data_IF_547357428511
#
_entry.id   IF_547357428511
#
_cell.length_a   1.000
_cell.length_b   1.000
_cell.length_c   1.000
_cell.angle_alpha   90.00
_cell.angle_beta   90.00
_cell.angle_gamma   90.00
#
_symmetry.space_group_name_H-M   'P 1'
#
loop_
_entity.id
_entity.type
_entity.pdbx_description
1 polymer ?
#
# COMPACT_ATOMS: atom_id res chain seq x y z
N UNK A 1 -9.54 22.55 -3.29
CA UNK A 1 -9.04 21.91 -1.69
C UNK A 1 -10.14 20.69 -1.66
N UNK A 2 -11.33 20.26 -2.63
CA UNK A 2 -11.60 19.06 -2.43
C UNK A 2 -10.92 18.07 -2.97
N UNK A 3 -10.49 18.39 -4.23
CA UNK A 3 -9.96 17.06 -5.14
C UNK A 3 -9.32 16.73 -4.58
N UNK A 4 -7.79 17.62 -3.76
CA UNK A 4 -6.57 17.58 -2.93
C UNK A 4 -7.25 16.18 -1.87
N UNK A 5 -8.14 16.32 -0.71
CA UNK A 5 -8.73 15.60 0.01
C UNK A 5 -9.21 14.43 -0.26
N UNK A 6 -9.82 14.29 -1.58
CA UNK A 6 -10.19 12.82 -1.98
C UNK A 6 -9.32 12.34 -2.46
N UNK A 7 -7.95 12.91 -3.01
CA UNK A 7 -7.12 11.97 -3.22
C UNK A 7 -5.80 11.63 -2.51
N UNK A 8 -6.09 12.27 -1.30
CA UNK A 8 -5.14 11.64 0.06
C UNK A 8 -5.95 10.61 0.51
N UNK A 9 -7.11 10.93 0.83
CA UNK A 9 -8.26 9.71 1.47
C UNK A 9 -8.26 8.57 0.62
N UNK A 10 -7.95 8.61 -0.82
CA UNK A 10 -8.06 7.51 -1.87
C UNK A 10 -6.57 6.56 -1.01
N UNK A 11 -5.80 7.49 -0.91
CA UNK A 11 -4.02 6.97 -0.71
C UNK A 11 -4.17 6.42 0.57
N UNK A 12 -4.63 7.04 1.30
CA UNK A 12 -4.41 6.57 2.77
C UNK A 12 -5.83 5.36 2.54
N UNK A 13 -6.58 5.42 2.13
CA UNK A 13 -7.57 3.87 1.71
C UNK A 13 -6.93 2.90 1.26
N UNK A 14 -5.72 2.96 0.33
CA UNK A 14 -5.28 1.90 -0.55
C UNK A 14 -3.99 1.17 0.70
N UNK A 15 -3.29 2.66 1.33
CA UNK A 15 -2.40 1.90 2.30
C UNK A 15 -2.82 0.90 3.22
N UNK A 16 -3.98 1.40 3.98
CA UNK A 16 -4.67 1.12 5.05
C UNK A 16 -5.55 -0.25 4.48
N UNK A 17 -5.92 -0.66 3.51
CA UNK A 17 -5.94 -2.56 3.14
C UNK A 17 -4.54 -2.87 3.47
N UNK A 18 -3.20 -2.66 2.89
CA UNK A 18 -2.28 -3.23 3.18
C UNK A 18 -2.04 -3.16 4.94
N UNK A 19 -2.14 -2.21 5.75
CA UNK A 19 -1.56 -2.29 7.08
C UNK A 19 -2.88 -3.08 7.80
N UNK A 20 -4.06 -3.38 7.45
CA UNK A 20 -5.21 -3.99 8.05
C UNK A 20 -4.93 -5.33 8.15
N UNK A 21 -4.06 -6.11 7.08
CA UNK A 21 -3.89 -7.25 7.58
C UNK A 21 -2.46 -8.33 7.62
N UNK A 22 -1.67 -6.59 8.07
CA UNK A 22 -0.10 -6.88 8.64
C UNK A 22 -0.23 -7.41 9.68
N UNK A 23 -0.75 -7.36 10.59
CA UNK A 23 -0.89 -7.91 11.62
C UNK A 23 -0.62 -9.84 11.34
N UNK A 24 -2.05 -9.90 10.33
CA UNK A 24 -2.31 -11.44 10.39
C UNK A 24 -0.93 -12.45 9.88
N UNK A 25 -0.01 -11.01 8.42
CA UNK A 25 1.32 -11.53 7.86
C UNK A 25 1.99 -11.81 9.04
N UNK A 26 2.55 -10.84 9.95
CA UNK A 26 3.19 -10.22 10.86
C UNK A 26 3.49 -12.00 12.18
N UNK A 27 1.69 -12.49 12.46
CA UNK A 27 1.99 -13.77 13.20
C UNK A 27 1.85 -15.12 12.44
N UNK A 28 2.05 -14.84 10.90
CA UNK A 28 2.08 -16.09 9.99
C UNK A 28 0.92 -16.55 9.94
N UNK A 29 -0.19 -15.87 10.08
CA UNK A 29 -2.02 -16.46 9.59
C UNK A 29 -2.08 -16.47 8.12
N UNK A 30 -1.76 -15.11 7.51
CA UNK A 30 -1.56 -15.55 6.02
C UNK A 30 0.06 -15.96 5.15
N UNK A 31 0.10 -16.40 3.91
CA UNK A 31 0.62 -16.48 3.32
C UNK A 31 1.74 -15.28 3.25
N UNK A 32 3.11 -14.98 2.86
CA UNK A 32 3.57 -13.75 1.69
C UNK A 32 3.04 -13.56 0.33
N UNK A 33 2.66 -15.03 -0.28
CA UNK A 33 2.01 -14.70 -1.88
C UNK A 33 0.79 -13.89 -1.03
N UNK A 34 -0.49 -14.29 -0.02
CA UNK A 34 -1.98 -13.53 0.45
C UNK A 34 -1.78 -12.12 0.52
N UNK A 35 -0.56 -12.29 1.24
CA UNK A 35 0.18 -10.73 1.34
C UNK A 35 0.61 -9.43 0.50
N UNK A 36 1.55 -10.55 -0.37
CA UNK A 36 1.88 -9.67 -1.94
C UNK A 36 0.98 -9.83 -2.62
N UNK A 37 -0.10 -10.35 -2.50
CA UNK A 37 -1.19 -10.14 -3.81
C UNK A 37 -1.93 -9.26 -3.12
N UNK A 38 -2.40 -8.76 -1.71
CA UNK A 38 -3.34 -7.70 -1.43
C UNK A 38 -2.05 -6.77 -2.00
N UNK A 39 -0.87 -6.19 -1.14
CA UNK A 39 -0.33 -5.31 -1.60
C UNK A 39 -0.55 -4.67 -3.26
N UNK A 40 -0.13 -5.83 -3.96
CA UNK A 40 -0.35 -5.00 -5.61
C UNK A 40 -1.78 -5.00 -6.05
N UNK A 41 -3.06 -5.38 -5.00
CA UNK A 41 -4.25 -5.36 -5.58
C UNK A 41 -4.41 -4.20 -4.83
N UNK A 42 -4.30 -3.14 -3.84
CA UNK A 42 -4.50 -2.20 -3.53
C UNK A 42 -4.21 -1.14 -4.00
N UNK A 43 -2.78 -1.33 -4.95
CA UNK A 43 -2.28 -0.29 -5.62
C UNK A 43 -2.97 -0.03 -6.87
N UNK A 44 -3.37 -1.08 -7.25
CA UNK A 44 -4.40 -1.67 -9.01
C UNK A 44 -5.51 -0.90 -8.69
N UNK A 45 -6.46 -1.31 -7.56
CA UNK A 45 -7.52 -0.40 -7.33
C UNK A 45 -7.59 0.85 -7.10
N UNK A 46 -5.89 1.55 -6.08
CA UNK A 46 -5.87 2.88 -6.25
C UNK A 46 -6.13 3.61 -8.02
N UNK A 47 -4.80 3.16 -8.36
CA UNK A 47 -4.80 3.19 -10.12
C UNK A 47 -6.29 3.16 -10.81
N UNK A 48 -6.93 2.34 -10.78
CA UNK A 48 -8.40 1.99 -11.56
C UNK A 48 -9.64 3.68 -11.11
N UNK A 49 -9.31 3.80 -9.66
CA UNK A 49 -10.45 4.80 -9.06
C UNK A 49 -9.20 6.24 -9.39
N UNK A 50 -8.19 6.55 -9.79
CA UNK A 50 -7.66 7.78 -9.91
C UNK A 50 -7.75 7.92 -11.36
N UNK A 51 -7.38 6.91 -12.50
CA UNK A 51 -8.27 7.24 -13.80
C UNK A 51 -9.21 7.97 -13.89
N UNK A 52 -10.32 6.98 -13.10
CA UNK A 52 -11.70 7.75 -13.64
C UNK A 52 -11.75 9.39 -12.53
N UNK A 53 -10.64 9.88 -12.06
CA UNK A 53 -10.87 11.09 -11.45
C UNK A 53 -9.90 12.33 -12.08
N UNK A 54 -9.33 11.91 -13.59
CA UNK A 54 -8.29 12.87 -13.90
C UNK A 54 -6.87 12.44 -13.73
N UNK A 55 -6.65 11.57 -13.23
CA UNK A 55 -4.83 11.37 -13.74
C UNK A 55 -4.12 10.85 -11.93
N UNK A 56 -2.65 10.48 -12.06
CA UNK A 56 -2.64 10.04 -11.03
C UNK A 56 -1.92 10.86 -10.78
N UNK A 57 -1.34 12.13 -10.79
CA UNK A 57 -0.63 13.45 -10.59
C UNK A 57 -0.92 13.94 -9.27
N UNK A 58 0.11 13.41 -8.20
CA UNK A 58 -0.22 14.23 -6.92
C UNK A 58 -0.43 15.70 -6.76
N UNK A 59 -1.56 16.23 -6.19
CA UNK A 59 -2.20 17.78 -5.92
C UNK A 59 -1.89 18.24 -4.86
N UNK A 60 -0.77 17.50 -3.49
CA UNK A 60 -0.33 18.05 -2.77
C UNK A 60 1.11 17.54 -2.03
N UNK A 61 2.11 18.15 -1.80
CA UNK A 61 3.07 17.38 -1.01
C UNK A 61 2.68 15.89 -0.28
N UNK A 62 1.30 16.12 0.36
CA UNK A 62 1.03 15.23 0.97
C UNK A 62 0.87 13.56 0.10
N UNK A 63 0.19 14.11 -0.77
CA UNK A 63 -0.42 13.65 -1.59
C UNK A 63 0.70 12.54 -2.41
N UNK A 64 1.95 12.99 -2.45
CA UNK A 64 2.91 12.87 -3.28
C UNK A 64 3.86 11.77 -2.34
N UNK A 65 3.78 12.47 -0.92
CA UNK A 65 4.22 11.61 0.30
C UNK A 65 3.85 9.62 0.02
N UNK A 66 2.28 9.90 0.93
CA UNK A 66 1.82 8.58 -0.15
C UNK A 66 1.78 7.45 -0.82
N UNK A 67 1.99 8.53 -2.07
CA UNK A 67 1.64 8.13 -3.23
C UNK A 67 3.42 7.25 -3.76
N UNK A 68 4.72 7.61 -2.74
CA UNK A 68 5.54 6.99 -2.92
C UNK A 68 5.61 5.87 -1.80
N UNK A 69 4.46 5.83 -0.59
CA UNK A 69 4.48 4.55 0.11
C UNK A 69 3.55 3.57 -1.02
N UNK A 70 2.89 3.82 -1.70
CA UNK A 70 2.06 3.23 -2.81
C UNK A 70 3.05 2.25 -3.62
N UNK A 71 4.06 3.29 -4.33
CA UNK A 71 4.87 2.29 -5.09
C UNK A 71 6.11 1.69 -4.32
N UNK A 72 6.27 1.81 -3.46
CA UNK A 72 7.17 0.94 -2.76
C UNK A 72 5.97 -0.23 -2.27
N UNK A 73 4.93 0.04 -1.60
CA UNK A 73 4.00 -1.02 -1.16
C UNK A 73 3.94 -2.09 -3.14
N UNK A 74 3.52 -1.75 -3.89
CA UNK A 74 3.81 -2.28 -5.58
C UNK A 74 4.96 -3.30 -5.40
N UNK A 75 6.48 -2.15 -5.14
CA UNK A 75 7.60 -2.44 -5.59
C UNK A 75 7.58 -3.86 -4.96
N UNK A 76 7.55 -3.87 -3.40
CA UNK A 76 7.61 -4.93 -2.69
C UNK A 76 6.78 -6.21 -3.03
N UNK A 77 5.73 -6.03 -3.15
CA UNK A 77 4.50 -6.85 -3.99
C UNK A 77 5.14 -7.72 -4.97
N UNK A 78 5.49 -6.71 -5.69
CA UNK A 78 5.76 -7.57 -7.30
C UNK A 78 7.42 -7.74 -7.47
N UNK A 79 7.94 -7.48 -6.09
CA UNK A 79 9.49 -8.39 -6.46
C UNK A 79 9.29 -9.31 -5.59
N UNK A 80 8.64 -9.90 -5.17
CA UNK A 80 8.27 -11.24 -4.30
C UNK A 80 7.26 -12.22 -5.48
N UNK A 81 6.55 -11.32 -5.61
CA UNK A 81 5.65 -12.19 -6.87
C UNK A 81 6.64 -13.06 -8.08
N UNK A 82 7.67 -11.92 -8.29
CA UNK A 82 8.59 -12.46 -9.73
C UNK A 82 9.76 -12.77 -9.08
N UNK A 83 10.48 -13.14 -7.56
CA UNK A 83 10.90 -13.79 -7.20
C UNK A 83 12.28 -13.20 -6.71
N UNK A 84 11.85 -12.02 -7.16
CA UNK A 84 13.13 -10.83 -6.41
C UNK A 84 13.36 -10.34 -5.30
N UNK A 85 12.91 -10.75 -4.20
CA UNK A 85 12.77 -10.48 -2.73
C UNK A 85 12.00 -11.99 -1.91
N UNK A 86 13.03 -12.00 -1.11
CA UNK A 86 12.33 -13.09 0.13
C UNK A 86 10.73 -12.79 0.82
N UNK A 87 10.50 -13.35 1.34
CA UNK A 87 9.33 -13.71 2.76
C UNK A 87 9.67 -12.33 3.93
N UNK A 88 11.11 -12.28 4.04
CA UNK A 88 11.63 -11.20 5.44
C UNK A 88 11.61 -9.96 4.80
N UNK A 89 11.79 -9.15 3.57
CA UNK A 89 11.63 -8.37 2.70
C UNK A 89 9.93 -7.89 2.82
N UNK A 90 9.29 -8.81 2.61
CA UNK A 90 7.97 -8.35 2.28
C UNK A 90 7.46 -7.79 4.16
N UNK A 91 8.41 -8.83 5.02
CA UNK A 91 8.25 -8.37 6.81
C UNK A 91 8.59 -7.97 6.80
N UNK A 92 9.67 -7.27 6.47
CA UNK A 92 10.50 -5.90 7.01
C UNK A 92 9.13 -4.55 6.16
N UNK A 93 8.57 -4.39 5.23
CA UNK A 93 8.21 -3.55 4.74
C UNK A 93 6.82 -3.37 5.78
N UNK A 94 6.17 -4.73 5.75
CA UNK A 94 4.95 -4.60 6.48
C UNK A 94 4.96 -4.31 8.02
N UNK A 95 5.67 -4.43 8.74
CA UNK A 95 6.14 -4.13 9.82
C UNK A 95 6.39 -2.51 9.98
N UNK A 96 7.11 -2.11 8.96
CA UNK A 96 7.11 -0.53 8.98
C UNK A 96 5.48 0.15 8.64
N UNK A 97 4.81 -0.54 7.51
CA UNK A 97 3.55 -0.03 7.13
C UNK A 97 2.74 -0.06 8.81
N UNK A 98 3.11 -0.94 9.59
CA UNK A 98 1.72 -1.64 10.70
C UNK A 98 2.43 -0.61 11.69
N UNK A 99 4.05 0.02 11.88
CA UNK A 99 4.16 0.67 12.94
C UNK A 99 3.93 1.99 12.61
N UNK A 100 4.14 2.68 11.32
CA UNK A 100 3.71 3.94 10.86
C UNK A 100 2.32 3.93 10.47
N UNK A 101 1.37 3.03 9.68
CA UNK A 101 0.21 3.79 9.55
C UNK A 101 -1.05 3.11 10.31
N UNK A 102 -0.61 1.76 11.35
CA UNK A 102 -1.16 0.54 11.76
C UNK A 102 -1.83 2.13 13.26
N UNK A 103 -2.98 2.35 13.29
CA UNK A 103 -3.51 3.07 14.18
C UNK A 103 -3.87 1.94 15.45
N UNK A 104 -3.31 2.65 16.70
CA UNK A 104 -4.07 2.19 18.01
C UNK A 104 -5.40 2.51 18.09
N UNK A 105 -6.43 2.05 17.28
CA UNK A 105 -7.75 2.13 17.64
C UNK A 105 -8.06 1.07 18.58
#
# INVERSE_FOLDING_TARGET
MAQSQTQIDHLKKAISKVVKIGPDFLSKAISPEDMTHTMVNAVQEYKNQSELNGGFTPQSAQAEELLNILKEIKGCGSGYLAERCDADCVARTITFLVDEFGDNE
#
